data_IF_567957847316
#
_entry.id   IF_567957847316
#
_cell.length_a   1.000
_cell.length_b   1.000
_cell.length_c   1.000
_cell.angle_alpha   90.00
_cell.angle_beta   90.00
_cell.angle_gamma   90.00
#
_symmetry.space_group_name_H-M   'P 1'
#
loop_
_entity.id
_entity.type
_entity.pdbx_description
1 polymer ?
#
# COMPACT_ATOMS: atom_id res chain seq x y z
N UNK A 1 4.85 29.92 40.53
CA UNK A 1 3.75 30.05 39.15
C UNK A 1 3.84 31.35 38.45
N UNK A 2 4.28 31.30 37.06
CA UNK A 2 4.19 32.59 36.85
C UNK A 2 2.68 33.20 36.11
N UNK A 3 2.18 34.09 36.37
CA UNK A 3 0.69 34.84 36.24
C UNK A 3 0.46 35.03 34.66
N UNK A 4 1.08 35.71 34.15
CA UNK A 4 1.35 35.82 32.35
C UNK A 4 1.09 34.34 32.09
N UNK A 5 1.81 33.06 31.95
CA UNK A 5 1.38 31.83 31.37
C UNK A 5 0.32 31.73 31.38
N UNK A 6 -0.58 32.14 32.25
CA UNK A 6 -2.15 31.30 32.20
C UNK A 6 -2.78 32.18 31.85
N UNK A 7 -2.26 33.69 31.33
CA UNK A 7 -3.45 34.90 30.80
C UNK A 7 -3.24 34.63 28.86
N UNK A 8 -4.77 34.26 28.51
CA UNK A 8 -4.68 33.90 26.86
C UNK A 8 -4.21 35.48 26.41
N UNK A 9 -3.50 35.49 25.52
CA UNK A 9 -3.31 37.15 24.73
C UNK A 9 -4.44 37.31 23.90
N UNK A 10 -4.72 38.40 24.10
CA UNK A 10 -6.21 39.37 23.52
C UNK A 10 -5.87 38.84 21.80
N UNK A 11 -4.57 39.05 21.30
CA UNK A 11 -4.64 38.37 19.79
C UNK A 11 -4.80 37.27 19.77
N UNK A 12 -4.72 36.11 20.54
CA UNK A 12 -5.01 34.75 20.37
C UNK A 12 -6.74 34.86 19.94
N UNK A 13 -7.53 35.14 21.14
CA UNK A 13 -8.77 35.46 21.29
C UNK A 13 -9.10 36.57 19.93
N UNK A 14 -8.60 37.24 19.43
CA UNK A 14 -9.17 37.58 18.12
C UNK A 14 -8.61 36.97 16.98
N UNK A 15 -7.78 36.41 16.89
CA UNK A 15 -7.69 35.18 15.85
C UNK A 15 -8.89 34.14 16.17
N UNK A 16 -8.59 33.68 17.16
CA UNK A 16 -9.93 32.29 17.41
C UNK A 16 -11.02 32.66 17.25
N UNK A 17 -11.80 33.86 17.06
CA UNK A 17 -13.06 34.42 17.23
C UNK A 17 -13.16 34.67 15.43
N UNK A 18 -12.15 35.06 14.33
CA UNK A 18 -12.17 35.22 13.49
C UNK A 18 -12.27 33.40 12.66
N UNK A 19 -11.44 32.24 13.12
CA UNK A 19 -11.49 31.21 12.97
C UNK A 19 -12.77 30.62 13.06
N UNK A 20 -13.38 30.52 14.15
CA UNK A 20 -14.42 30.18 15.04
C UNK A 20 -15.84 30.46 13.52
N UNK A 21 -15.87 32.22 13.05
CA UNK A 21 -16.95 32.58 12.46
C UNK A 21 -16.59 31.75 10.62
N UNK A 22 -15.72 31.98 10.37
CA UNK A 22 -15.09 31.10 9.16
C UNK A 22 -15.83 29.99 8.93
N UNK A 23 -15.66 28.96 10.14
CA UNK A 23 -15.95 27.63 10.46
C UNK A 23 -17.22 27.87 10.15
N UNK A 24 -17.85 28.31 10.58
CA UNK A 24 -19.47 28.32 11.03
C UNK A 24 -19.86 28.86 9.40
N UNK A 25 -19.45 29.85 9.00
CA UNK A 25 -19.88 30.38 7.39
C UNK A 25 -19.40 29.36 6.73
N UNK A 26 -18.21 28.46 6.41
CA UNK A 26 -18.25 27.20 5.91
C UNK A 26 -18.70 25.80 5.91
N UNK A 27 -19.32 25.80 6.93
CA UNK A 27 -20.39 24.83 7.68
C UNK A 27 -21.91 25.01 6.76
N UNK A 28 -22.05 26.57 6.70
CA UNK A 28 -23.44 26.67 6.08
C UNK A 28 -23.35 26.43 4.75
N UNK A 29 -22.25 27.38 4.17
CA UNK A 29 -22.01 27.42 2.54
C UNK A 29 -21.62 25.43 2.25
N UNK A 30 -21.01 25.16 2.58
CA UNK A 30 -20.77 23.47 2.16
C UNK A 30 -21.74 22.38 2.43
N UNK A 31 -23.07 22.73 3.24
CA UNK A 31 -24.30 22.20 3.99
C UNK A 31 -24.70 21.71 2.62
N UNK A 32 -24.76 21.76 1.47
CA UNK A 32 -25.54 20.97 0.17
C UNK A 32 -24.72 20.40 -0.32
N UNK A 33 -23.38 20.57 -0.57
CA UNK A 33 -22.52 19.42 -0.98
C UNK A 33 -22.18 18.55 -0.14
N UNK A 34 -21.99 18.82 1.03
CA UNK A 34 -22.09 17.57 1.78
C UNK A 34 -23.10 16.64 2.14
N UNK A 35 -24.15 16.69 1.76
CA UNK A 35 -25.81 15.83 1.31
C UNK A 35 -25.16 15.14 0.55
N UNK A 36 -24.85 15.64 -0.86
CA UNK A 36 -24.88 15.07 -1.91
C UNK A 36 -23.70 14.03 -1.79
N UNK A 37 -22.30 14.60 -1.44
CA UNK A 37 -21.45 13.93 -1.55
C UNK A 37 -21.79 12.77 -0.06
N UNK A 38 -22.24 12.66 1.10
CA UNK A 38 -22.81 11.56 1.46
C UNK A 38 -23.63 10.46 0.61
N UNK A 39 -24.35 11.01 0.03
CA UNK A 39 -25.10 10.00 -1.24
C UNK A 39 -23.85 9.21 -1.99
N UNK A 40 -22.89 9.73 -2.29
CA UNK A 40 -21.94 9.40 -3.78
C UNK A 40 -21.16 8.28 -2.83
N UNK A 41 -20.82 8.59 -1.39
CA UNK A 41 -19.85 7.71 -0.30
C UNK A 41 -20.87 6.32 -0.18
N UNK A 42 -22.18 6.49 -0.28
CA UNK A 42 -22.84 5.32 0.05
C UNK A 42 -22.68 4.54 -0.61
N UNK A 43 -22.53 5.26 -2.44
CA UNK A 43 -22.58 4.32 -3.30
C UNK A 43 -21.15 3.51 -3.62
N UNK A 44 -20.96 2.33 -2.23
CA UNK A 44 -20.17 1.19 -2.64
C UNK A 44 -19.93 1.66 -4.19
N UNK A 45 -18.90 1.12 -4.41
CA UNK A 45 -18.11 0.74 -5.98
C UNK A 45 -18.38 -0.65 -5.64
N UNK A 46 -19.39 -1.30 -6.50
CA UNK A 46 -19.50 -3.07 -6.34
C UNK A 46 -18.18 -3.77 -6.58
N UNK A 47 -17.24 -4.27 -5.58
CA UNK A 47 -16.35 -4.74 -4.86
C UNK A 47 -16.30 -6.24 -6.17
N UNK A 48 -17.17 -6.73 -6.26
CA UNK A 48 -17.50 -7.77 -6.88
C UNK A 48 -17.18 -8.42 -7.96
N UNK A 49 -16.83 -7.26 -8.89
CA UNK A 49 -16.43 -7.39 -10.21
C UNK A 49 -14.76 -6.97 -10.29
N UNK A 50 -14.43 -6.09 -9.42
CA UNK A 50 -12.78 -6.11 -9.19
C UNK A 50 -12.05 -7.68 -9.00
N UNK A 51 -12.66 -8.55 -7.73
CA UNK A 51 -12.73 -9.65 -7.44
C UNK A 51 -12.46 -10.48 -8.74
N UNK A 52 -13.23 -10.81 -9.58
CA UNK A 52 -13.28 -11.44 -10.56
C UNK A 52 -11.97 -11.40 -11.52
N UNK A 53 -11.97 -10.17 -11.88
CA UNK A 53 -11.00 -9.53 -13.04
C UNK A 53 -9.47 -10.00 -12.52
N UNK A 54 -9.66 -9.80 -11.02
CA UNK A 54 -8.09 -10.34 -10.44
C UNK A 54 -7.67 -11.66 -10.46
N UNK A 55 -8.79 -12.31 -10.65
CA UNK A 55 -8.63 -14.05 -10.63
C UNK A 55 -8.32 -14.48 -12.06
N UNK A 56 -8.82 -13.80 -12.76
CA UNK A 56 -8.38 -13.98 -14.19
C UNK A 56 -7.41 -13.29 -14.33
N UNK A 57 -6.55 -12.22 -14.00
CA UNK A 57 -5.22 -11.75 -14.35
C UNK A 57 -4.04 -13.00 -13.26
N UNK A 58 -4.34 -13.34 -12.40
CA UNK A 58 -3.71 -14.50 -12.25
C UNK A 58 -3.66 -15.59 -12.89
N UNK A 59 -4.80 -16.53 -13.35
CA UNK A 59 -5.16 -17.72 -14.08
C UNK A 59 -4.01 -17.03 -15.37
N UNK A 60 -3.88 -16.41 -16.14
CA UNK A 60 -3.38 -15.69 -17.04
C UNK A 60 -1.83 -15.76 -16.72
N UNK A 61 -1.44 -15.54 -15.82
CA UNK A 61 -0.30 -15.23 -15.52
C UNK A 61 0.73 -16.53 -15.20
N UNK A 62 -0.19 -17.46 -14.25
CA UNK A 62 0.13 -19.04 -13.99
C UNK A 62 0.22 -19.75 -15.17
N UNK A 63 0.10 -18.97 -16.45
CA UNK A 63 0.23 -20.28 -17.93
C UNK A 63 1.69 -19.82 -17.93
N UNK A 64 2.18 -18.74 -17.73
CA UNK A 64 3.77 -18.62 -18.17
C UNK A 64 4.77 -18.83 -17.03
N UNK A 65 4.07 -18.78 -15.47
CA UNK A 65 5.11 -18.85 -14.39
C UNK A 65 4.05 -19.81 -13.46
N UNK A 66 3.82 -21.42 -13.19
CA UNK A 66 2.86 -21.71 -12.54
C UNK A 66 2.81 -21.52 -10.83
N UNK A 67 3.57 -21.17 -10.48
CA UNK A 67 3.93 -20.70 -9.42
C UNK A 67 4.01 -19.33 -8.77
N UNK A 68 3.02 -18.34 -9.79
CA UNK A 68 3.10 -17.26 -9.48
C UNK A 68 2.17 -17.15 -8.28
N UNK A 69 2.49 -16.28 -7.53
CA UNK A 69 1.55 -15.66 -5.99
C UNK A 69 1.39 -16.98 -5.16
N UNK A 70 1.45 -18.05 -5.34
CA UNK A 70 2.22 -19.06 -4.41
C UNK A 70 3.34 -18.89 -3.48
N UNK A 71 2.75 -19.35 -2.18
CA UNK A 71 3.75 -18.84 -1.01
C UNK A 71 5.00 -19.56 -0.99
N UNK A 72 6.05 -19.11 -0.92
CA UNK A 72 7.53 -19.76 -0.27
C UNK A 72 7.18 -20.71 0.60
N UNK A 73 7.53 -22.00 0.73
CA UNK A 73 7.83 -22.76 1.07
C UNK A 73 9.21 -22.95 1.54
N UNK A 74 9.94 -23.15 2.39
CA UNK A 74 11.01 -23.81 3.37
C UNK A 74 11.90 -24.28 2.54
N UNK A 75 11.46 -25.51 1.65
CA UNK A 75 12.69 -26.66 0.95
C UNK A 75 12.64 -25.33 -0.49
N UNK A 76 11.50 -24.61 -1.12
CA UNK A 76 11.84 -23.52 -1.91
C UNK A 76 13.13 -22.83 -1.48
N UNK A 77 12.72 -22.25 -0.11
CA UNK A 77 14.15 -20.74 0.16
C UNK A 77 15.48 -21.60 0.43
N UNK A 78 15.42 -22.42 0.57
CA UNK A 78 16.96 -23.68 0.88
C UNK A 78 17.14 -24.15 -0.57
N UNK A 79 16.77 -24.51 -1.22
CA UNK A 79 16.78 -24.72 -2.65
C UNK A 79 17.52 -23.32 -3.49
N UNK A 80 16.59 -22.13 -3.13
CA UNK A 80 16.86 -21.00 -3.67
C UNK A 80 18.26 -20.08 -3.44
N UNK A 81 18.59 -20.53 -2.07
CA UNK A 81 19.91 -20.24 -1.38
C UNK A 81 21.01 -20.92 -1.71
N UNK A 82 20.83 -22.39 -1.84
CA UNK A 82 21.92 -23.42 -2.52
C UNK A 82 22.01 -23.00 -3.98
N UNK A 83 21.25 -22.61 -4.71
CA UNK A 83 21.70 -22.35 -6.08
C UNK A 83 22.12 -21.22 -6.69
N UNK A 84 21.32 -20.07 -5.55
CA UNK A 84 22.28 -18.68 -6.04
C UNK A 84 23.40 -18.29 -5.17
N UNK A 85 24.19 -19.23 -4.33
CA UNK A 85 25.48 -19.32 -4.05
C UNK A 85 26.26 -20.69 -5.07
N UNK A 86 25.47 -21.13 -5.48
CA UNK A 86 26.45 -21.86 -6.89
C UNK A 86 26.20 -21.35 -8.31
N UNK A 87 25.85 -19.63 -8.21
CA UNK A 87 25.97 -18.66 -9.33
C UNK A 87 25.07 -18.80 -10.15
N UNK A 88 23.72 -19.73 -9.98
CA UNK A 88 22.73 -19.93 -10.87
C UNK A 88 22.47 -18.30 -11.25
N UNK A 89 22.15 -18.03 -12.71
CA UNK A 89 21.25 -16.88 -13.30
C UNK A 89 19.90 -16.74 -12.42
N UNK A 90 19.35 -15.31 -12.31
CA UNK A 90 18.48 -15.21 -12.05
C UNK A 90 17.27 -15.61 -13.00
N UNK A 91 17.05 -15.85 -14.22
CA UNK A 91 16.32 -16.46 -15.51
C UNK A 91 16.38 -17.53 -15.27
N UNK A 92 17.28 -18.37 -14.73
CA UNK A 92 17.33 -19.78 -14.65
C UNK A 92 16.42 -20.38 -13.11
N UNK A 93 16.76 -19.22 -12.34
CA UNK A 93 15.93 -19.35 -10.55
C UNK A 93 14.64 -19.23 -11.50
N UNK A 94 14.54 -18.17 -12.05
CA UNK A 94 13.04 -17.97 -12.51
C UNK A 94 12.44 -19.23 -13.54
N UNK A 95 12.72 -19.61 -14.16
CA UNK A 95 12.66 -21.10 -14.94
C UNK A 95 12.37 -22.14 -13.75
N UNK A 96 13.32 -22.40 -13.04
CA UNK A 96 13.18 -23.77 -11.90
C UNK A 96 12.20 -23.08 -11.06
N UNK A 97 12.08 -22.37 -10.71
CA UNK A 97 11.14 -22.32 -9.60
C UNK A 97 9.47 -21.89 -10.21
N UNK A 98 9.73 -21.71 -11.42
CA UNK A 98 8.22 -21.43 -12.11
C UNK A 98 7.41 -20.04 -12.11
N UNK A 99 8.18 -19.09 -11.38
CA UNK A 99 8.26 -17.65 -10.82
C UNK A 99 8.59 -16.69 -11.66
N UNK A 100 8.19 -15.65 -11.67
CA UNK A 100 9.05 -14.22 -11.88
C UNK A 100 9.41 -13.97 -11.38
N UNK A 101 10.47 -13.16 -12.16
CA UNK A 101 12.27 -13.29 -11.83
C UNK A 101 12.22 -12.14 -10.88
N UNK A 102 11.13 -11.00 -10.62
CA UNK A 102 10.95 -10.15 -9.52
C UNK A 102 11.06 -10.54 -8.05
N UNK A 103 10.15 -12.00 -8.20
CA UNK A 103 9.60 -12.60 -6.82
C UNK A 103 10.86 -13.39 -6.48
N UNK A 104 11.68 -13.90 -6.99
CA UNK A 104 13.28 -14.04 -6.83
C UNK A 104 13.84 -13.09 -6.18
N UNK A 105 14.21 -11.93 -6.82
CA UNK A 105 14.87 -11.03 -6.69
C UNK A 105 14.87 -10.42 -4.98
N UNK A 106 13.42 -10.26 -5.00
CA UNK A 106 12.73 -10.17 -3.54
C UNK A 106 12.77 -11.11 -2.32
N UNK A 107 13.14 -12.47 -3.11
CA UNK A 107 13.53 -13.38 -2.05
C UNK A 107 14.55 -13.53 -1.81
N UNK A 108 15.24 -12.76 -2.42
CA UNK A 108 17.07 -13.39 -2.53
C UNK A 108 16.92 -12.23 -1.73
N UNK A 109 16.82 -10.82 -1.64
CA UNK A 109 16.86 -9.07 -0.70
C UNK A 109 16.22 -9.87 0.60
N UNK A 110 15.27 -10.71 0.79
CA UNK A 110 14.65 -10.96 2.27
C UNK A 110 15.78 -12.10 3.24
N UNK A 111 16.93 -12.95 2.01
CA UNK A 111 18.03 -13.71 2.42
C UNK A 111 19.37 -13.39 2.90
N UNK A 112 19.81 -12.36 1.65
CA UNK A 112 20.99 -12.03 1.48
C UNK A 112 21.35 -10.63 1.74
N UNK A 113 20.51 -9.73 1.95
CA UNK A 113 20.51 -8.15 2.05
C UNK A 113 20.01 -7.61 1.03
N UNK A 114 19.69 -6.01 1.03
CA UNK A 114 19.26 -5.35 -0.43
C UNK A 114 20.45 -5.71 -1.24
N UNK A 115 21.58 -5.59 -1.17
CA UNK A 115 22.75 -5.17 -2.00
C UNK A 115 23.29 -6.61 -3.03
N UNK A 116 22.70 -7.50 -2.52
CA UNK A 116 22.79 -8.42 -3.49
C UNK A 116 22.64 -8.82 -5.01
N UNK A 117 21.76 -7.43 -5.10
CA UNK A 117 21.49 -7.59 -6.71
C UNK A 117 21.62 -6.11 -7.05
N UNK A 118 22.56 -5.47 -7.98
CA UNK A 118 23.13 -4.57 -8.08
C UNK A 118 22.29 -4.48 -9.87
#
# INVERSE_FOLDING_TARGET
INRKALEVSPDALAIDEVLNQASQQAVVEYAPLREQLRGELSKKPSTEKKSSKWHENIAKMRQTHPNAFRPWTKEHDDELKQDFRSGVGLEELSKKFGRHPGSIIVRLKKHFGDDVIA
#
